data_IF_830711974813
#
_entry.id   IF_830711974813
#
_cell.length_a   1.000
_cell.length_b   1.000
_cell.length_c   1.000
_cell.angle_alpha   90.00
_cell.angle_beta   90.00
_cell.angle_gamma   90.00
#
_symmetry.space_group_name_H-M   'P 1'
#
loop_
_entity.id
_entity.type
_entity.pdbx_description
1 polymer ?
#
# COMPACT_ATOMS: atom_id res chain seq x y z
N UNK A 1 -14.99 10.44 -0.44
CA UNK A 1 -13.39 10.47 -0.14
C UNK A 1 -13.00 10.28 -1.44
N UNK A 2 -12.08 11.56 -1.68
CA UNK A 2 -11.21 11.08 -2.98
C UNK A 2 -9.81 10.96 -2.94
N UNK A 3 -9.29 9.81 -3.44
CA UNK A 3 -8.35 9.61 -2.84
C UNK A 3 -6.94 9.38 -4.38
N UNK A 4 -6.12 9.72 -4.91
CA UNK A 4 -5.43 9.71 -5.84
C UNK A 4 -4.24 8.58 -5.50
N UNK A 5 -3.81 7.69 -5.83
CA UNK A 5 -2.74 6.27 -5.71
C UNK A 5 -2.33 6.82 -7.39
N UNK A 6 -0.82 6.90 -6.93
CA UNK A 6 0.53 7.23 -8.10
C UNK A 6 1.52 6.08 -8.44
N UNK A 7 1.65 5.19 -9.18
CA UNK A 7 2.65 4.57 -9.54
C UNK A 7 2.75 4.18 -10.71
N UNK A 8 4.02 3.36 -10.99
CA UNK A 8 4.70 3.33 -12.77
C UNK A 8 4.26 2.00 -13.36
N UNK A 9 3.81 1.08 -11.95
CA UNK A 9 4.31 -0.40 -12.06
C UNK A 9 2.78 -1.51 -12.17
N UNK A 10 1.62 -0.25 -11.87
CA UNK A 10 -0.20 -1.31 -11.81
C UNK A 10 0.10 -1.07 -10.21
N UNK A 11 0.88 -1.61 -9.10
CA UNK A 11 0.68 -0.93 -7.89
C UNK A 11 -0.16 0.17 -7.38
N UNK A 12 -0.43 1.24 -7.86
CA UNK A 12 -1.56 2.27 -8.06
C UNK A 12 -3.13 1.70 -8.05
N UNK A 13 -3.45 1.24 -9.34
CA UNK A 13 -4.51 0.74 -10.09
C UNK A 13 -4.68 -0.58 -8.68
N UNK A 14 -4.14 -1.41 -8.03
CA UNK A 14 -4.37 -2.53 -7.47
C UNK A 14 -4.97 -2.45 -6.20
N UNK A 15 -3.84 -1.10 -5.67
CA UNK A 15 -4.41 -0.65 -4.41
C UNK A 15 -5.81 0.17 -4.28
N UNK A 16 -6.63 0.75 -5.64
CA UNK A 16 -7.81 1.48 -5.92
C UNK A 16 -8.36 0.44 -6.30
N UNK A 17 -8.41 -0.99 -6.55
CA UNK A 17 -9.51 -1.93 -6.79
C UNK A 17 -9.82 -2.28 -5.11
N UNK A 18 -8.72 -2.48 -4.17
CA UNK A 18 -8.71 -3.39 -3.02
C UNK A 18 -9.45 -2.43 -2.15
N UNK A 19 -9.70 -0.94 -1.90
CA UNK A 19 -10.23 0.09 -1.22
C UNK A 19 -11.35 -0.09 -2.13
N UNK A 20 -11.80 0.11 -3.34
CA UNK A 20 -13.16 0.03 -4.06
C UNK A 20 -13.90 -1.39 -3.46
N UNK A 21 -13.15 -2.62 -3.53
CA UNK A 21 -13.79 -4.00 -2.89
C UNK A 21 -14.16 -3.80 -1.33
N UNK A 22 -13.39 -2.90 -0.66
CA UNK A 22 -13.56 -3.17 0.77
C UNK A 22 -14.98 -2.17 1.34
N UNK A 23 -15.04 -1.05 0.48
CA UNK A 23 -15.77 -0.18 0.34
C UNK A 23 -17.12 -0.58 -0.24
N UNK A 24 -17.70 -1.78 -0.82
CA UNK A 24 -18.37 -2.06 -2.00
C UNK A 24 -18.87 -3.31 -0.29
N UNK A 25 -18.44 -3.59 0.60
CA UNK A 25 -18.67 -4.49 1.85
C UNK A 25 -19.41 -3.98 2.70
N UNK A 26 -19.78 -2.99 2.64
CA UNK A 26 -20.15 -2.15 3.65
C UNK A 26 -21.34 -1.27 2.88
N UNK A 27 -21.57 -1.35 2.03
CA UNK A 27 -22.41 -1.13 0.79
C UNK A 27 -22.21 0.51 0.28
N UNK A 28 -21.04 0.66 0.33
CA UNK A 28 -20.09 1.77 -0.23
C UNK A 28 -19.92 1.63 -1.51
N UNK A 29 -20.04 2.13 -2.35
CA UNK A 29 -19.20 2.17 -3.63
C UNK A 29 -17.98 3.39 -4.11
N UNK A 30 -16.99 2.92 -4.81
CA UNK A 30 -16.29 3.46 -5.06
C UNK A 30 -15.72 3.81 -6.52
N UNK A 31 -16.03 4.62 -6.98
CA UNK A 31 -15.57 4.86 -8.28
C UNK A 31 -14.00 4.76 -8.75
N UNK A 32 -12.98 4.14 -9.07
CA UNK A 32 -12.37 3.96 -10.19
C UNK A 32 -11.92 4.17 -11.21
N UNK A 33 -10.70 5.48 -11.50
CA UNK A 33 -10.83 5.88 -12.83
C UNK A 33 -9.29 5.75 -13.24
N UNK A 34 -8.27 5.53 -13.87
CA UNK A 34 -7.43 4.80 -14.34
C UNK A 34 -6.82 6.34 -15.29
N UNK A 35 -6.01 6.87 -14.89
CA UNK A 35 -5.40 7.88 -15.31
C UNK A 35 -3.99 7.60 -16.20
N UNK A 36 -4.55 7.26 -17.72
CA UNK A 36 -3.34 6.75 -18.59
C UNK A 36 -2.66 5.17 -18.11
N UNK A 37 -2.37 4.60 -19.45
CA UNK A 37 -2.15 2.78 -19.40
C UNK A 37 -1.17 2.38 -18.40
N UNK A 38 -1.27 2.61 -17.32
CA UNK A 38 0.10 2.10 -15.95
C UNK A 38 0.56 0.56 -16.41
N UNK A 39 1.50 0.69 -16.81
CA UNK A 39 2.04 -0.66 -17.37
C UNK A 39 2.28 -1.04 -19.25
N UNK A 40 2.54 0.11 -19.64
CA UNK A 40 2.71 -0.53 -21.54
C UNK A 40 3.92 0.76 -21.56
N UNK A 41 5.26 0.66 -21.76
CA UNK A 41 6.05 1.80 -22.63
C UNK A 41 5.29 1.67 -23.90
N UNK A 42 4.43 2.33 -23.95
CA UNK A 42 3.57 3.21 -25.50
C UNK A 42 5.01 4.06 -25.85
N UNK A 43 5.54 3.21 -27.34
CA UNK A 43 6.10 3.75 -28.37
C UNK A 43 5.75 5.56 -28.96
N UNK A 44 6.23 6.32 -27.38
CA UNK A 44 5.99 7.90 -27.24
C UNK A 44 4.68 8.01 -27.25
N UNK A 45 4.10 8.22 -26.23
CA UNK A 45 3.07 9.08 -26.03
C UNK A 45 3.28 10.33 -26.48
N UNK A 46 2.17 10.66 -27.43
CA UNK A 46 2.47 12.71 -28.09
C UNK A 46 2.16 13.08 -26.61
N UNK A 47 3.04 14.64 -26.54
CA UNK A 47 2.72 15.57 -25.33
C UNK A 47 1.27 15.86 -25.67
N UNK A 48 0.54 16.37 -26.91
CA UNK A 48 -0.90 16.21 -27.15
C UNK A 48 -2.01 15.33 -26.40
N UNK A 49 -1.56 13.84 -26.29
CA UNK A 49 -2.30 13.08 -25.47
C UNK A 49 -2.49 12.76 -23.91
N UNK A 50 -1.08 13.00 -23.56
CA UNK A 50 -0.88 13.56 -21.83
C UNK A 50 -1.54 14.40 -21.35
N UNK A 51 -1.65 16.14 -22.31
CA UNK A 51 -2.62 16.85 -22.16
C UNK A 51 -4.06 17.03 -21.81
N UNK A 52 -4.86 16.14 -22.93
CA UNK A 52 -5.36 15.86 -23.07
C UNK A 52 -6.14 14.71 -21.75
N UNK A 53 -5.55 13.50 -21.90
CA UNK A 53 -5.75 12.86 -20.55
C UNK A 53 -6.09 13.40 -18.92
N UNK A 54 -4.57 14.58 -18.78
CA UNK A 54 -5.00 15.51 -18.06
C UNK A 54 -6.10 16.16 -17.54
N UNK A 55 -6.46 16.89 -18.59
CA UNK A 55 -7.33 17.60 -19.08
C UNK A 55 -9.17 16.98 -18.41
N UNK A 56 -8.82 15.65 -19.17
CA UNK A 56 -10.06 14.81 -18.83
C UNK A 56 -10.25 14.14 -17.28
N UNK A 57 -9.00 13.95 -16.22
CA UNK A 57 -8.40 13.88 -15.39
C UNK A 57 -8.61 14.79 -14.00
N UNK A 58 -8.77 16.17 -14.44
CA UNK A 58 -8.78 16.89 -13.77
C UNK A 58 -10.35 17.73 -13.60
N UNK A 59 -11.18 17.29 -14.90
CA UNK A 59 -12.84 17.57 -15.10
C UNK A 59 -13.52 16.38 -14.25
N UNK A 60 -13.17 15.16 -14.24
CA UNK A 60 -13.37 14.00 -13.26
C UNK A 60 -13.26 14.45 -11.64
N UNK A 61 -12.27 15.28 -11.50
CA UNK A 61 -11.85 15.18 -10.52
C UNK A 61 -12.57 16.48 -9.78
N UNK A 62 -12.91 17.36 -10.56
CA UNK A 62 -14.14 18.53 -10.12
C UNK A 62 -15.69 17.59 -10.33
N UNK A 63 -15.51 17.06 -10.65
CA UNK A 63 -16.91 16.45 -10.67
C UNK A 63 -17.05 15.53 -9.26
N UNK A 64 -16.59 14.96 -8.87
CA UNK A 64 -16.01 13.88 -8.19
C UNK A 64 -16.45 14.74 -6.66
N UNK A 65 -15.46 16.08 -6.24
CA UNK A 65 -15.86 17.16 -5.56
C UNK A 65 -17.38 17.60 -5.22
N UNK A 66 -17.71 17.88 -6.72
CA UNK A 66 -19.06 18.54 -6.37
C UNK A 66 -19.75 17.36 -6.14
N UNK A 67 -19.57 16.19 -6.16
CA UNK A 67 -20.68 14.90 -5.78
C UNK A 67 -20.15 14.83 -4.17
N UNK A 68 -20.13 15.62 -3.42
CA UNK A 68 -19.81 14.67 -1.56
C UNK A 68 -20.30 13.38 -1.83
N UNK A 69 -21.23 12.99 -2.15
CA UNK A 69 -21.93 11.23 -1.83
C UNK A 69 -21.18 10.69 -2.25
N UNK A 70 -20.12 10.77 -3.37
CA UNK A 70 -18.88 9.65 -3.69
C UNK A 70 -17.78 9.53 -3.50
N UNK A 71 -17.44 7.72 -3.11
CA UNK A 71 -16.23 8.09 -3.22
C UNK A 71 -15.98 7.71 -4.08
N UNK A 72 -14.34 8.30 -4.49
CA UNK A 72 -13.62 8.23 -5.78
C UNK A 72 -11.86 7.88 -5.82
N UNK A 73 -11.58 6.74 -6.34
CA UNK A 73 -9.94 6.60 -6.59
C UNK A 73 -9.63 7.34 -8.14
N UNK A 74 -8.38 7.72 -7.98
CA UNK A 74 -7.76 7.74 -8.91
C UNK A 74 -6.47 7.05 -8.84
N UNK A 75 -6.09 5.77 -10.03
CA UNK A 75 -4.93 5.57 -10.13
C UNK A 75 -4.00 6.34 -11.00
N UNK A 76 -3.04 6.81 -11.00
CA UNK A 76 -2.38 7.75 -12.24
C UNK A 76 -0.47 7.28 -11.89
N UNK A 77 -0.23 7.74 -13.53
CA UNK A 77 1.77 7.76 -13.33
C UNK A 77 2.34 8.60 -12.25
N UNK A 78 3.48 8.08 -11.70
CA UNK A 78 3.78 8.97 -10.60
C UNK A 78 4.54 10.62 -10.99
N UNK A 79 4.48 10.97 -12.53
CA UNK A 79 4.43 11.97 -12.46
C UNK A 79 3.57 13.24 -12.93
N UNK A 80 2.19 12.86 -12.46
CA UNK A 80 1.09 13.55 -12.28
C UNK A 80 0.88 13.66 -10.74
N UNK A 81 1.83 13.12 -9.96
CA UNK A 81 2.03 13.69 -8.30
C UNK A 81 2.29 15.38 -8.03
N UNK A 82 3.11 15.74 -9.23
CA UNK A 82 3.66 16.47 -9.45
C UNK A 82 2.57 18.04 -9.57
N UNK A 83 1.62 17.56 -10.14
CA UNK A 83 0.44 18.38 -10.89
C UNK A 83 -0.62 19.24 -9.73
N UNK A 84 -0.48 20.56 -9.85
CA UNK A 84 -1.06 21.14 -8.62
C UNK A 84 -3.02 20.90 -9.09
N UNK A 85 -2.86 20.99 -10.31
CA UNK A 85 -4.23 20.53 -10.68
C UNK A 85 -4.88 19.78 -10.18
N UNK A 86 -4.00 18.42 -10.23
CA UNK A 86 -4.90 17.30 -9.53
C UNK A 86 -4.66 17.42 -8.10
N UNK A 87 -3.78 17.99 -7.15
CA UNK A 87 -3.25 17.45 -6.08
C UNK A 87 -4.57 18.53 -5.36
N UNK A 88 -4.77 19.66 -5.47
CA UNK A 88 -5.77 20.31 -5.16
C UNK A 88 -7.02 19.80 -4.99
N UNK A 89 -7.88 18.45 -5.67
CA UNK A 89 -8.81 17.97 -5.53
C UNK A 89 -8.69 16.48 -5.08
N UNK A 90 -7.40 16.36 -4.95
CA UNK A 90 -7.32 14.90 -3.16
C UNK A 90 -7.84 15.08 -2.01
N UNK A 91 -8.45 14.53 -1.48
CA UNK A 91 -8.10 14.44 0.07
C UNK A 91 -7.14 14.36 0.60
N UNK A 92 -6.86 12.60 -0.14
CA UNK A 92 -5.19 11.56 -0.04
C UNK A 92 -4.88 11.00 -0.68
N UNK A 93 -3.61 11.75 -1.05
CA UNK A 93 -2.42 11.13 -2.38
C UNK A 93 -1.51 10.43 -1.33
N UNK A 94 -1.76 8.84 -2.02
CA UNK A 94 -0.84 7.82 -1.69
C UNK A 94 0.36 7.15 -2.66
N UNK A 95 1.08 7.00 -2.87
CA UNK A 95 2.02 6.56 -4.07
C UNK A 95 2.41 5.26 -3.30
N UNK A 96 2.93 4.33 -4.45
CA UNK A 96 2.94 2.80 -4.13
C UNK A 96 4.67 2.22 -5.38
N UNK A 97 4.83 1.38 -4.97
CA UNK A 97 5.56 0.64 -5.95
C UNK A 97 5.68 -0.98 -5.50
N UNK A 98 5.54 -1.63 -6.42
CA UNK A 98 5.51 -3.39 -6.15
C UNK A 98 6.97 -4.08 -6.22
N UNK A 99 7.61 -3.27 -6.36
CA UNK A 99 8.76 -3.89 -6.63
C UNK A 99 10.41 -2.81 -6.00
N UNK A 100 11.19 -3.65 -5.33
CA UNK A 100 12.09 -2.45 -4.63
C UNK A 100 12.70 -0.89 -5.66
N UNK A 101 12.61 -1.39 -6.61
CA UNK A 101 13.27 -0.07 -7.28
C UNK A 101 12.20 0.75 -7.46
N UNK A 102 11.18 0.30 -7.61
CA UNK A 102 9.53 1.25 -8.02
C UNK A 102 9.20 1.99 -6.49
N UNK A 103 9.58 1.07 -5.72
CA UNK A 103 9.22 1.11 -4.05
C UNK A 103 9.73 2.81 -3.94
N UNK A 104 11.50 2.87 -4.00
CA UNK A 104 12.50 3.76 -4.03
C UNK A 104 12.29 4.95 -4.87
N UNK A 105 11.66 4.84 -6.56
CA UNK A 105 11.23 5.37 -7.10
C UNK A 105 10.05 6.14 -6.62
N UNK A 106 9.06 5.94 -6.10
CA UNK A 106 7.64 6.23 -5.37
C UNK A 106 8.02 7.23 -3.92
N UNK A 107 8.92 6.66 -3.11
CA UNK A 107 9.84 7.31 -1.97
C UNK A 107 10.16 8.43 -2.53
N UNK A 108 11.28 8.79 -3.45
CA UNK A 108 11.99 9.64 -4.30
C UNK A 108 10.72 10.64 -3.97
N UNK A 109 9.76 10.63 -5.32
CA UNK A 109 8.66 11.02 -5.81
C UNK A 109 8.18 11.58 -5.07
N UNK A 110 7.42 11.24 -3.73
CA UNK A 110 6.63 11.75 -2.46
C UNK A 110 7.64 12.85 -1.55
N UNK A 111 8.92 12.74 -1.56
CA UNK A 111 9.95 13.00 -1.30
C UNK A 111 9.92 14.92 -1.93
N UNK A 112 10.19 14.36 -3.14
CA UNK A 112 10.13 16.02 -3.97
C UNK A 112 8.58 16.51 -3.72
N UNK A 113 7.57 15.97 -3.86
CA UNK A 113 6.15 16.62 -3.81
C UNK A 113 6.15 16.99 -2.22
N UNK A 114 6.93 17.10 -1.15
CA UNK A 114 6.89 17.04 0.13
C UNK A 114 7.49 18.64 0.16
N UNK A 115 8.65 18.44 -0.67
CA UNK A 115 9.65 19.90 -0.48
C UNK A 115 9.06 21.21 -1.97
N UNK A 116 8.49 20.71 -2.90
CA UNK A 116 7.85 21.47 -3.56
C UNK A 116 7.25 22.49 -3.41
N UNK A 117 6.69 22.22 -1.98
CA UNK A 117 5.73 23.22 -1.42
C UNK A 117 5.86 24.16 -1.10
N UNK A 118 7.23 24.28 -0.08
CA UNK A 118 7.97 25.32 0.48
C UNK A 118 8.49 26.98 -0.53
N UNK A 119 7.50 26.61 -2.05
CA UNK A 119 8.31 28.06 -2.94
C UNK A 119 6.82 28.88 -3.11
N UNK A 120 6.25 29.48 -2.20
CA UNK A 120 4.83 30.19 -3.21
C UNK A 120 5.11 30.92 -4.35
N UNK A 121 4.48 30.70 -5.35
CA UNK A 121 4.36 31.58 -6.37
C UNK A 121 3.72 32.29 -5.92
N UNK A 122 4.23 33.75 -6.20
CA UNK A 122 3.78 35.15 -5.52
C UNK A 122 2.43 35.69 -6.31
N UNK A 123 1.59 35.66 -5.89
CA UNK A 123 0.58 35.98 -6.88
C UNK A 123 -0.85 35.83 -7.46
N UNK A 124 -1.07 33.99 -7.06
CA UNK A 124 -2.26 33.37 -7.30
C UNK A 124 -2.83 33.42 -6.13
N UNK A 125 -4.17 33.37 -5.86
CA UNK A 125 -5.42 33.37 -4.98
C UNK A 125 -5.09 32.46 -4.40
N UNK A 126 -4.84 31.67 -3.24
CA UNK A 126 -4.87 30.58 -2.36
C UNK A 126 -6.02 30.18 -2.06
N UNK A 127 -6.34 28.71 -2.40
CA UNK A 127 -7.47 27.91 -2.65
C UNK A 127 -7.84 27.68 -1.31
N UNK A 128 -9.30 28.19 -0.76
CA UNK A 128 -9.44 28.61 0.49
C UNK A 128 -9.09 26.84 1.46
N UNK A 129 -8.41 25.83 0.93
CA UNK A 129 -8.34 25.13 1.64
C UNK A 129 -7.20 23.80 1.05
N UNK A 130 -6.41 23.73 2.10
CA UNK A 130 -4.65 23.71 1.47
C UNK A 130 -5.02 21.99 0.83
N UNK A 131 -4.66 22.06 -0.68
CA UNK A 131 -4.28 20.81 -1.34
C UNK A 131 -3.72 19.49 -0.18
N UNK A 132 -3.93 18.80 -1.21
CA UNK A 132 -3.79 17.12 -0.32
C UNK A 132 -2.34 17.52 0.85
N UNK A 133 -2.13 17.13 1.96
CA UNK A 133 -1.17 16.75 2.63
C UNK A 133 -0.16 15.74 2.00
N UNK A 134 1.35 16.27 2.55
CA UNK A 134 2.59 15.18 1.99
C UNK A 134 2.19 13.77 1.56
N UNK A 135 2.22 12.96 0.84
CA UNK A 135 2.11 12.22 -0.13
C UNK A 135 2.29 10.97 0.94
N UNK A 136 1.14 9.54 1.15
CA UNK A 136 1.57 8.32 2.14
C UNK A 136 2.17 7.34 1.10
N UNK A 137 2.99 6.99 1.87
CA UNK A 137 3.90 5.52 1.22
C UNK A 137 2.58 4.07 1.79
N UNK A 138 2.80 3.85 0.35
CA UNK A 138 2.00 2.69 0.87
C UNK A 138 3.03 0.97 0.49
N UNK A 139 3.16 0.34 1.04
CA UNK A 139 4.16 -1.12 1.12
C UNK A 139 3.80 -2.16 0.39
N UNK A 140 3.92 -2.67 -0.67
CA UNK A 140 3.83 -3.84 -1.28
C UNK A 140 4.55 -5.33 -1.18
N UNK A 141 4.46 -6.35 -0.86
CA UNK A 141 5.22 -7.80 -0.34
C UNK A 141 5.56 -7.44 0.98
N UNK A 142 6.71 -9.00 1.53
CA UNK A 142 7.29 -8.77 2.13
C UNK A 142 8.28 -8.27 2.09
N UNK A 143 8.59 -6.81 2.66
CA UNK A 143 9.85 -6.12 2.76
C UNK A 143 9.88 -6.25 4.36
N UNK A 144 10.75 -7.48 4.43
CA UNK A 144 10.88 -7.77 5.98
C UNK A 144 11.49 -6.23 6.16
N UNK A 145 11.36 -5.30 7.02
CA UNK A 145 11.97 -4.89 8.29
C UNK A 145 10.54 -3.96 8.62
N UNK A 146 10.24 -3.52 9.99
CA UNK A 146 9.65 -2.37 10.37
C UNK A 146 10.91 -1.58 10.08
N UNK A 147 11.54 -0.38 9.18
CA UNK A 147 11.89 0.46 9.90
C UNK A 147 11.45 1.37 10.84
N UNK A 148 12.01 0.87 12.03
CA UNK A 148 11.65 1.32 13.20
C UNK A 148 11.70 3.30 13.15
N UNK A 149 10.88 4.12 13.41
CA UNK A 149 11.26 5.35 13.35
C UNK A 149 12.28 6.03 13.48
N UNK A 150 13.33 5.18 14.67
CA UNK A 150 14.30 5.49 15.21
C UNK A 150 15.99 5.58 14.22
N UNK A 151 15.42 5.11 12.71
CA UNK A 151 16.87 5.25 11.83
C UNK A 151 17.10 6.37 10.62
N UNK A 152 15.82 6.94 10.81
CA UNK A 152 16.00 8.22 9.97
C UNK A 152 16.49 9.17 10.73
N UNK A 153 16.99 9.26 11.64
CA UNK A 153 17.48 10.29 12.89
C UNK A 153 18.95 10.29 12.54
N UNK A 154 19.87 9.23 12.01
CA UNK A 154 21.19 9.14 11.57
C UNK A 154 21.30 9.66 10.35
N UNK A 155 20.14 9.60 9.24
CA UNK A 155 21.00 10.11 7.82
C UNK A 155 21.00 11.93 7.69
N UNK A 156 20.44 12.54 8.73
CA UNK A 156 20.47 13.91 8.71
C UNK A 156 21.66 14.64 9.54
N UNK A 157 22.73 14.98 8.89
CA UNK A 157 23.29 15.47 9.48
C UNK A 157 24.81 16.36 8.20
N UNK A 158 24.12 15.97 7.26
CA UNK A 158 24.69 16.62 5.98
C UNK A 158 23.86 17.52 4.63
N UNK A 159 23.20 18.34 4.64
CA UNK A 159 22.88 18.70 3.62
C UNK A 159 21.62 18.03 2.85
N UNK A 160 20.63 18.75 2.95
CA UNK A 160 19.35 18.28 2.12
C UNK A 160 18.24 17.16 2.64
N UNK A 161 18.32 16.84 3.58
CA UNK A 161 17.24 16.09 3.88
C UNK A 161 15.90 15.88 3.68
N UNK A 162 15.45 14.91 2.97
CA UNK A 162 13.73 15.00 2.19
C UNK A 162 13.19 14.95 3.82
N UNK A 163 12.16 15.54 3.99
CA UNK A 163 11.09 15.13 5.35
C UNK A 163 11.05 13.57 4.83
N UNK A 164 10.69 13.39 6.07
CA UNK A 164 10.48 11.49 6.03
C UNK A 164 9.23 11.40 5.62
N UNK A 165 8.80 10.24 4.51
CA UNK A 165 7.94 10.29 3.83
C UNK A 165 6.82 9.06 4.86
N UNK A 166 5.36 10.05 4.49
CA UNK A 166 4.86 8.93 5.73
C UNK A 166 4.44 7.93 5.34
N UNK A 167 4.43 6.84 5.63
CA UNK A 167 3.38 5.55 5.55
C UNK A 167 2.47 4.65 6.11
N UNK A 168 1.28 4.57 5.32
CA UNK A 168 0.65 3.94 5.85
C UNK A 168 0.64 2.64 6.74
N UNK A 169 -0.53 2.57 7.51
CA UNK A 169 -0.16 0.66 8.70
C UNK A 169 -0.63 -0.06 8.05
N UNK A 170 -1.05 -0.05 6.49
CA UNK A 170 -1.30 -1.38 5.69
C UNK A 170 -0.10 -1.70 5.01
N UNK A 171 0.39 -2.89 5.09
CA UNK A 171 0.88 -3.74 3.62
C UNK A 171 -0.32 -4.71 3.08
N UNK A 172 0.46 -4.27 1.65
CA UNK A 172 -0.30 -5.01 0.50
C UNK A 172 0.63 -6.26 0.00
N UNK A 173 0.04 -7.66 -0.18
CA UNK A 173 0.63 -7.98 -0.56
C UNK A 173 0.58 -8.38 -1.75
N UNK A 174 1.83 -8.79 -2.78
CA UNK A 174 1.96 -8.46 -4.13
C UNK A 174 0.39 -9.69 -4.70
N UNK A 175 -0.21 -8.51 -5.57
CA UNK A 175 -0.94 -9.90 -6.51
C UNK A 175 -0.21 -10.65 -7.17
N UNK A 176 -1.07 -12.00 -7.02
CA UNK A 176 -0.63 -13.04 -7.84
C UNK A 176 -1.45 -12.81 -9.43
N UNK A 177 -1.19 -13.66 -10.54
CA UNK A 177 -2.02 -12.97 -11.56
C UNK A 177 -3.45 -13.47 -11.44
N UNK A 178 -3.68 -14.61 -10.52
CA UNK A 178 -5.40 -15.01 -10.41
C UNK A 178 -5.61 -14.11 -9.33
N UNK A 179 -4.99 -13.37 -8.48
CA UNK A 179 -5.69 -12.51 -7.22
C UNK A 179 -6.32 -11.11 -8.51
N UNK A 180 -5.22 -10.83 -9.53
CA UNK A 180 -5.27 -9.51 -10.18
C UNK A 180 -6.94 -9.96 -10.63
N UNK A 181 -6.65 -11.16 -11.54
CA UNK A 181 -7.84 -11.41 -12.47
C UNK A 181 -9.09 -11.35 -11.84
N UNK A 182 -9.32 -11.83 -10.85
CA UNK A 182 -10.37 -12.26 -9.23
C UNK A 182 -11.16 -10.88 -9.29
N UNK A 183 -10.36 -9.94 -9.02
CA UNK A 183 -10.80 -8.71 -8.67
C UNK A 183 -11.12 -7.73 -9.73
N UNK A 184 -10.16 -8.14 -11.18
CA UNK A 184 -10.99 -7.30 -12.30
C UNK A 184 -12.43 -8.00 -12.55
N UNK A 185 -12.54 -9.17 -11.99
CA UNK A 185 -14.14 -9.65 -12.52
C UNK A 185 -15.15 -9.18 -11.63
N UNK A 186 -14.22 -8.73 -10.34
CA UNK A 186 -15.48 -8.35 -9.10
C UNK A 186 -15.78 -9.16 -8.53
N UNK A 187 -14.60 -10.55 -7.99
CA UNK A 187 -14.37 -11.94 -7.62
C UNK A 187 -13.88 -11.88 -6.40
N UNK A 188 -13.45 -10.54 -5.49
CA UNK A 188 -12.64 -10.39 -4.43
C UNK A 188 -12.03 -11.88 -3.71
N UNK A 189 -10.84 -12.36 -3.02
CA UNK A 189 -11.00 -13.28 -2.11
C UNK A 189 -11.18 -12.45 -1.09
N UNK A 190 -11.22 -14.00 0.41
CA UNK A 190 -11.76 -12.75 1.50
C UNK A 190 -10.36 -11.95 2.11
N UNK A 191 -9.63 -12.63 2.02
CA UNK A 191 -8.09 -11.64 1.84
C UNK A 191 -8.29 -10.32 1.20
N UNK A 192 -8.35 -10.52 0.08
CA UNK A 192 -8.32 -9.23 -0.20
C UNK A 192 -9.33 -8.28 0.02
N UNK A 193 -10.12 -8.45 0.51
CA UNK A 193 -11.68 -8.05 0.89
C UNK A 193 -11.07 -7.46 2.31
N UNK A 194 -10.43 -8.09 3.43
CA UNK A 194 -9.73 -7.93 4.49
C UNK A 194 -8.63 -6.80 4.39
N UNK A 195 -8.09 -6.73 3.45
CA UNK A 195 -6.84 -5.64 2.94
C UNK A 195 -7.73 -4.58 2.29
N UNK A 196 -8.52 -4.81 2.07
CA UNK A 196 -9.08 -3.96 0.90
C UNK A 196 -9.92 -2.61 2.40
N UNK A 197 -10.41 -3.43 3.23
CA UNK A 197 -11.34 -2.29 4.55
C UNK A 197 -10.39 -1.98 5.11
N UNK A 198 -8.89 -2.89 5.33
CA UNK A 198 -8.09 -2.18 6.24
C UNK A 198 -7.59 -0.65 5.78
N UNK A 199 -7.23 -0.48 4.42
CA UNK A 199 -7.06 0.03 3.33
C UNK A 199 -7.72 1.28 3.28
N UNK A 200 -9.34 1.12 3.04
CA UNK A 200 -10.11 2.06 3.40
C UNK A 200 -10.16 2.73 4.35
N UNK A 201 -10.38 1.45 5.94
CA UNK A 201 -10.18 2.73 6.94
C UNK A 201 -9.20 3.43 6.80
N UNK A 202 -8.04 3.51 6.71
CA UNK A 202 -6.39 4.20 6.68
C UNK A 202 -6.85 5.01 6.16
N UNK A 203 -7.56 5.12 5.05
CA UNK A 203 -7.79 6.27 4.30
C UNK A 203 -8.31 7.45 4.63
N UNK A 204 -9.60 6.52 5.34
CA UNK A 204 -10.39 7.55 6.26
C UNK A 204 -10.00 8.39 7.17
N UNK A 205 -9.49 7.90 7.64
CA UNK A 205 -8.33 8.69 8.65
C UNK A 205 -6.90 9.34 8.35
N UNK A 206 -7.00 8.92 7.25
CA UNK A 206 -5.57 9.96 6.42
C UNK A 206 -6.18 10.83 5.75
N UNK A 207 -7.65 11.15 5.40
CA UNK A 207 -8.36 12.08 4.55
C UNK A 207 -9.12 13.28 6.08
N UNK A 208 -9.51 12.54 6.98
CA UNK A 208 -9.84 13.28 8.03
C UNK A 208 -8.62 14.36 8.69
N UNK A 209 -7.52 13.87 8.95
CA UNK A 209 -6.35 14.63 9.51
C UNK A 209 -5.01 14.34 8.15
N UNK A 210 -5.20 15.55 7.35
CA UNK A 210 -4.30 15.61 6.12
C UNK A 210 -2.98 15.96 6.83
N UNK A 211 -2.68 15.90 7.67
CA UNK A 211 -1.23 16.64 8.79
C UNK A 211 -0.57 15.54 9.37
N UNK A 212 -1.64 14.70 9.94
CA UNK A 212 -1.02 13.39 10.96
C UNK A 212 0.07 13.04 9.97
N UNK A 213 1.62 12.77 10.63
CA UNK A 213 2.55 12.11 10.59
C UNK A 213 2.36 10.59 10.86
N UNK A 214 1.57 10.01 11.19
CA UNK A 214 1.62 8.59 11.95
C UNK A 214 0.41 8.34 11.94
N UNK A 215 -0.22 7.38 11.81
CA UNK A 215 -1.97 6.53 11.67
C UNK A 215 -1.59 5.33 12.54
N UNK A 216 -1.36 5.75 14.14
CA UNK A 216 -2.03 4.89 15.23
C UNK A 216 -3.23 4.08 15.69
N UNK A 217 -3.27 2.87 15.92
CA UNK A 217 -4.01 2.04 15.86
C UNK A 217 -5.28 2.60 17.41
N UNK A 218 -4.65 2.98 17.99
CA UNK A 218 -4.92 3.64 19.52
C UNK A 218 -5.88 5.32 18.49
N UNK A 219 -5.38 5.48 17.59
CA UNK A 219 -5.99 7.47 16.88
C UNK A 219 -7.00 6.58 15.95
N UNK A 220 -6.93 5.39 15.78
CA UNK A 220 -8.39 4.94 14.78
C UNK A 220 -9.11 4.43 16.00
N UNK A 221 -9.09 3.86 17.02
CA UNK A 221 -9.65 3.62 18.13
C UNK A 221 -10.63 4.73 18.59
N UNK A 222 -10.34 5.75 19.17
CA UNK A 222 -10.71 6.98 19.43
C UNK A 222 -11.30 7.86 18.88
N UNK A 223 -11.08 7.50 17.27
CA UNK A 223 -11.83 8.29 16.11
C UNK A 223 -13.14 7.45 15.92
N UNK A 224 -13.50 6.44 16.42
CA UNK A 224 -14.28 5.52 16.83
C UNK A 224 -15.84 5.61 17.84
N UNK A 225 -14.94 6.53 18.58
CA UNK A 225 -15.85 7.06 19.65
C UNK A 225 -16.14 9.10 19.52
N UNK A 226 -17.25 8.95 19.46
CA UNK A 226 -17.28 10.39 18.46
C UNK A 226 -16.90 11.65 19.60
N UNK A 227 -16.41 12.77 18.89
CA UNK A 227 -16.51 14.14 19.97
C UNK A 227 -18.14 14.52 19.67
N UNK A 228 -18.38 15.60 19.85
CA UNK A 228 -19.72 16.18 19.94
C UNK A 228 -20.13 17.16 18.41
N UNK A 229 -19.30 17.17 16.89
CA UNK A 229 -19.03 17.38 15.76
C UNK A 229 -19.67 16.74 15.19
N UNK A 230 -20.52 17.00 14.10
CA UNK A 230 -21.47 16.30 13.35
C UNK A 230 -20.14 15.14 12.58
N UNK A 231 -19.00 16.17 11.75
CA UNK A 231 -18.17 15.35 10.54
C UNK A 231 -17.49 14.13 11.34
N UNK A 232 -17.29 14.32 12.76
CA UNK A 232 -16.29 13.17 13.66
C UNK A 232 -17.61 11.92 13.54
N UNK A 233 -18.87 12.55 14.20
CA UNK A 233 -19.70 11.26 14.05
C UNK A 233 -19.81 10.37 12.41
N UNK A 234 -19.87 11.23 11.57
CA UNK A 234 -19.93 10.80 10.57
C UNK A 234 -18.78 9.58 9.78
N UNK A 235 -17.35 10.62 10.15
CA UNK A 235 -16.41 9.28 10.27
C UNK A 235 -16.52 8.32 11.55
N UNK A 236 -17.03 8.49 12.46
CA UNK A 236 -16.87 7.19 13.25
C UNK A 236 -18.07 5.87 12.88
N UNK A 237 -18.90 6.93 12.40
CA UNK A 237 -20.02 5.46 11.55
C UNK A 237 -19.19 4.89 10.41
N UNK A 238 -18.80 5.52 9.55
CA UNK A 238 -17.71 4.81 8.58
C UNK A 238 -16.83 4.05 9.15
N UNK A 239 -16.14 4.15 10.11
CA UNK A 239 -15.14 3.27 10.93
C UNK A 239 -15.54 2.14 11.66
N UNK A 240 -16.71 2.08 11.74
CA UNK A 240 -17.70 1.03 12.59
C UNK A 240 -18.18 0.47 12.04
N UNK A 241 -18.89 0.48 10.76
CA UNK A 241 -19.34 -0.24 9.59
C UNK A 241 -18.12 -1.27 9.33
N UNK A 242 -17.07 -0.65 8.59
CA UNK A 242 -15.54 -1.36 8.35
C UNK A 242 -15.03 -1.95 9.44
N UNK A 243 -15.42 -1.48 10.42
CA UNK A 243 -14.86 -2.76 11.72
C UNK A 243 -15.93 -3.90 11.69
N UNK A 244 -17.47 -3.23 11.90
CA UNK A 244 -17.77 -4.88 12.24
C UNK A 244 -18.14 -5.47 10.58
N UNK A 245 -17.47 -5.10 9.32
CA UNK A 245 -17.71 -5.98 8.49
C UNK A 245 -16.20 -6.98 8.35
N UNK A 246 -15.23 -5.71 8.91
CA UNK A 246 -14.00 -7.08 9.35
C UNK A 246 -14.03 -7.71 10.24
N UNK A 247 -14.66 -7.94 11.29
CA UNK A 247 -14.86 -9.01 12.25
C UNK A 247 -15.47 -10.45 11.55
N UNK A 248 -16.90 -9.80 10.77
CA UNK A 248 -17.12 -10.66 9.81
C UNK A 248 -16.19 -11.80 9.24
N UNK A 249 -15.94 -10.84 8.11
CA UNK A 249 -14.47 -11.91 7.25
C UNK A 249 -13.60 -12.60 8.11
N UNK A 250 -13.31 -11.99 9.23
CA UNK A 250 -12.24 -12.32 10.47
C UNK A 250 -12.80 -14.04 10.36
N UNK A 251 -14.07 -13.77 11.48
CA UNK A 251 -14.94 -15.15 11.65
C UNK A 251 -14.68 -15.98 10.45
N UNK A 252 -14.84 -15.40 9.60
CA UNK A 252 -15.50 -16.29 8.10
C UNK A 252 -13.92 -17.22 7.43
N UNK A 253 -12.84 -16.12 8.19
CA UNK A 253 -11.46 -17.36 7.80
C UNK A 253 -11.32 -17.86 8.47
N UNK A 254 -11.28 -17.75 10.14
CA UNK A 254 -11.42 -18.23 11.16
C UNK A 254 -11.87 -19.71 11.06
N UNK A 255 -13.16 -20.06 10.29
CA UNK A 255 -13.91 -21.38 10.21
C UNK A 255 -13.23 -21.78 9.14
N UNK A 256 -12.65 -21.17 7.98
CA UNK A 256 -12.20 -22.17 6.76
C UNK A 256 -10.92 -22.89 6.92
N UNK A 257 -10.52 -22.08 8.21
CA UNK A 257 -9.01 -22.71 8.83
C UNK A 257 -9.14 -23.43 9.98
N UNK A 258 -10.59 -23.69 10.72
CA UNK A 258 -11.20 -25.18 11.53
C UNK A 258 -9.99 -25.92 11.26
N UNK A 259 -10.21 -26.83 12.42
CA UNK A 259 -9.04 -27.99 12.78
C UNK A 259 -9.50 -29.07 11.60
N UNK A 260 -8.86 -29.32 10.74
CA UNK A 260 -8.84 -30.30 9.98
C UNK A 260 -8.48 -31.75 10.72
N UNK A 261 -9.09 -32.13 11.23
CA UNK A 261 -9.26 -33.68 11.86
C UNK A 261 -9.19 -34.58 10.45
N UNK A 262 -7.84 -34.73 9.87
CA UNK A 262 -7.98 -35.97 9.86
C UNK A 262 -6.38 -36.67 10.15
N UNK A 263 -6.94 -37.53 11.37
CA UNK A 263 -6.52 -38.52 11.45
C UNK A 263 -7.41 -39.73 12.35
N UNK A 264 -8.59 -40.39 11.68
CA UNK A 264 -8.85 -41.24 12.56
C UNK A 264 -8.31 -42.73 12.41
N UNK A 265 -8.40 -43.97 13.28
CA UNK A 265 -8.04 -45.15 13.79
C UNK A 265 -6.61 -45.73 13.58
N UNK A 266 -6.25 -46.07 14.61
CA UNK A 266 -6.01 -47.25 15.01
C UNK A 266 -4.34 -47.36 14.94
N UNK A 267 -3.51 -47.47 16.29
CA UNK A 267 -2.92 -48.48 16.88
C UNK A 267 -2.07 -48.55 17.75
N UNK A 268 -3.38 -49.23 18.71
CA UNK A 268 -2.95 -50.29 19.95
C UNK A 268 -2.22 -51.39 19.20
N UNK A 269 -0.86 -51.17 19.61
CA UNK A 269 -0.05 -52.27 19.42
C UNK A 269 1.26 -52.20 20.56
N UNK A 270 0.72 -52.14 21.37
CA UNK A 270 1.57 -52.79 22.70
C UNK A 270 2.54 -53.89 22.56
N UNK A 271 3.80 -54.07 22.16
CA UNK A 271 4.63 -55.04 21.89
C UNK A 271 6.32 -54.40 22.36
N UNK A 272 6.49 -54.68 23.71
CA UNK A 272 8.11 -54.43 24.54
C UNK A 272 8.59 -55.13 23.26
N UNK A 273 10.20 -53.92 22.88
CA UNK A 273 11.22 -54.72 23.41
C UNK A 273 12.39 -54.03 23.57
N UNK A 274 12.84 -54.14 24.69
CA UNK A 274 14.38 -53.59 25.02
C UNK A 274 15.24 -53.90 24.09
N UNK A 275 16.35 -52.87 24.09
CA UNK A 275 17.74 -52.67 22.89
C UNK A 275 18.17 -51.40 23.19
N UNK A 276 19.18 -50.87 24.49
CA UNK A 276 20.22 -50.39 24.68
C UNK A 276 20.81 -49.98 23.69
N UNK A 277 22.11 -49.30 23.96
CA UNK A 277 22.04 -47.78 22.97
C UNK A 277 23.56 -48.08 21.80
N UNK A 278 23.70 -47.48 21.40
CA UNK A 278 25.52 -47.28 20.91
C UNK A 278 26.06 -45.97 19.72
N UNK A 279 26.55 -45.05 20.83
CA UNK A 279 27.63 -44.40 20.15
C UNK A 279 27.72 -43.45 19.11
N UNK A 280 27.68 -41.93 19.55
CA UNK A 280 28.03 -40.95 18.39
C UNK A 280 29.53 -40.48 19.61
N UNK A 281 30.76 -40.84 18.09
CA UNK A 281 31.69 -39.67 19.13
C UNK A 281 33.20 -40.67 17.59
N UNK A 282 33.31 -39.71 16.72
CA UNK A 282 34.94 -39.51 16.44
C UNK A 282 34.84 -38.23 15.78
N UNK A 283 35.43 -37.14 16.40
CA UNK A 283 36.03 -35.96 15.90
C UNK A 283 37.13 -36.06 15.20
N UNK A 284 37.33 -34.36 14.69
CA UNK A 284 38.61 -34.44 14.02
C UNK A 284 39.08 -35.27 12.32
N UNK A 285 39.36 -34.18 11.41
CA UNK A 285 40.66 -33.76 11.45
C UNK A 285 40.77 -32.41 10.16
N UNK A 286 41.39 -31.66 10.65
CA UNK A 286 41.93 -30.82 9.78
C UNK A 286 42.41 -30.92 8.77
N UNK A 287 42.60 -30.30 7.86
CA UNK A 287 43.44 -28.81 7.25
C UNK A 287 44.44 -29.62 6.38
N UNK A 288 44.88 -28.88 4.91
CA UNK A 288 45.81 -28.76 4.61
C UNK A 288 45.83 -28.32 2.99
N UNK A 289 45.58 -26.96 2.72
CA UNK A 289 46.43 -26.12 1.96
C UNK A 289 47.77 -26.54 0.83
N UNK A 290 47.08 -25.69 -0.21
CA UNK A 290 48.11 -25.53 -1.11
C UNK A 290 48.80 -26.38 -1.85
N UNK A 291 48.99 -25.74 -3.01
CA UNK A 291 48.74 -24.84 -3.89
C UNK A 291 49.33 -24.97 -5.22
N UNK A 292 49.12 -24.17 -6.23
CA UNK A 292 50.09 -23.63 -7.13
C UNK A 292 49.87 -24.22 -8.74
N UNK A 293 49.95 -23.29 -10.18
CA UNK A 293 50.59 -23.24 -11.18
C UNK A 293 49.61 -24.22 -12.55
N UNK A 294 49.72 -24.06 -13.57
CA UNK A 294 50.40 -22.78 -14.39
C UNK A 294 49.53 -22.68 -16.07
N UNK A 295 49.13 -21.74 -16.53
CA UNK A 295 50.02 -21.12 -18.02
C UNK A 295 49.19 -21.61 -19.49
N UNK A 296 49.13 -20.61 -20.32
CA UNK A 296 48.82 -20.92 -21.98
C UNK A 296 47.63 -21.15 -22.14
N UNK A 297 47.04 -19.95 -23.04
CA UNK A 297 47.62 -19.22 -24.23
C UNK A 297 47.70 -20.02 -25.26
N UNK A 298 46.37 -19.66 -26.07
CA UNK A 298 46.38 -19.79 -27.94
C UNK A 298 45.09 -19.24 -27.93
N UNK A 299 44.68 -18.49 -28.95
CA UNK A 299 45.35 -17.84 -29.88
C UNK A 299 45.41 -18.16 -31.63
N UNK A 300 44.03 -18.20 -31.58
CA UNK A 300 43.79 -17.59 -33.20
C UNK A 300 42.04 -17.37 -33.80
#
# INVERSE_FOLDING_TARGET
MVVGFFSDDGSALYAALLVSCGLACVDRGMTVIEGAEIGRPSLEPSIKDSAAIRTELVAALIAARADESRDVAFAAPLDLLHDCSVAAHLDVAVVSGGDPMQARRAERAAGYAAVGRMVPEAGRPEPDRPVSGRPWTLQFGPWRRPVRAARYRTWRQGRGALPAARTLPVEIPLPGRSVKAAMERGLPTLEALRIGILLAATLEVAASDPDATTIEPATMADLMFPASHPTDQALAERLTGLADRLEDIERTLADEHGPSSLFPRGWTRQRRRDGRPSRTGVAGWAQEVRPGSDVSACGR
#
